data_IF_550988145302
#
_entry.id   IF_550988145302
#
_cell.length_a   1.000
_cell.length_b   1.000
_cell.length_c   1.000
_cell.angle_alpha   90.00
_cell.angle_beta   90.00
_cell.angle_gamma   90.00
#
_symmetry.space_group_name_H-M   'P 1'
#
loop_
_entity.id
_entity.type
_entity.pdbx_description
1 polymer ?
#
# COMPACT_ATOMS: atom_id res chain seq x y z
N UNK A 1 45.49 52.95 -4.51
CA UNK A 1 45.19 52.03 -5.14
C UNK A 1 44.71 50.84 -4.40
N UNK A 2 43.33 50.76 -3.99
CA UNK A 2 42.69 50.34 -3.01
C UNK A 2 41.80 48.98 -3.84
N UNK A 3 42.16 47.56 -3.47
CA UNK A 3 42.06 46.68 -4.12
C UNK A 3 40.63 45.96 -3.16
N UNK A 4 39.38 46.16 -3.83
CA UNK A 4 38.08 45.69 -3.12
C UNK A 4 37.93 43.85 -3.49
N UNK A 5 38.21 43.44 -2.59
CA UNK A 5 37.90 41.55 -2.62
C UNK A 5 36.26 41.47 -2.68
N UNK A 6 35.91 41.62 -3.41
CA UNK A 6 34.35 40.76 -3.07
C UNK A 6 34.01 39.02 -3.11
N UNK A 7 33.91 38.75 -1.74
CA UNK A 7 33.63 37.83 -1.27
C UNK A 7 32.46 36.86 -1.93
N UNK A 8 32.18 36.97 -2.87
CA UNK A 8 31.37 36.00 -2.66
C UNK A 8 30.71 34.92 -2.44
N UNK A 9 29.71 35.12 -1.37
CA UNK A 9 29.19 33.89 -0.92
C UNK A 9 28.29 33.23 -0.98
N UNK A 10 28.97 31.53 -1.73
CA UNK A 10 28.23 30.91 -2.25
C UNK A 10 26.81 29.99 -1.58
N UNK A 11 26.02 30.58 -1.83
CA UNK A 11 24.64 29.97 -0.81
C UNK A 11 24.83 28.22 -1.40
N UNK A 12 25.88 27.47 -0.61
CA UNK A 12 25.69 26.14 -0.63
C UNK A 12 24.11 25.81 -0.63
N UNK A 13 23.51 25.21 -1.86
CA UNK A 13 22.27 24.86 -1.75
C UNK A 13 22.63 23.36 -1.26
N UNK A 14 21.38 23.20 -0.19
CA UNK A 14 21.50 21.63 0.82
C UNK A 14 20.63 20.84 -0.83
N UNK A 15 21.61 19.70 -0.58
CA UNK A 15 21.11 18.63 -1.41
C UNK A 15 20.11 18.09 -0.84
N UNK A 16 18.79 18.60 -1.37
CA UNK A 16 17.88 17.69 -1.32
C UNK A 16 17.83 16.03 -1.23
N UNK A 17 18.34 15.54 -0.11
CA UNK A 17 18.17 14.36 -0.44
C UNK A 17 17.20 13.82 -1.04
N UNK A 18 17.27 12.39 -1.77
CA UNK A 18 16.44 12.14 -2.25
C UNK A 18 14.46 11.36 -1.92
N UNK A 19 14.14 11.93 -2.23
CA UNK A 19 12.17 12.13 -1.98
C UNK A 19 11.75 11.04 -2.33
N UNK A 20 10.68 10.84 -2.15
CA UNK A 20 9.45 9.98 -2.94
C UNK A 20 7.67 10.53 -2.41
N UNK A 21 7.09 10.46 -3.01
CA UNK A 21 5.67 11.08 -3.29
C UNK A 21 4.46 9.68 -3.18
N UNK A 22 4.24 9.61 -1.99
CA UNK A 22 3.05 8.52 -1.61
C UNK A 22 1.84 8.93 -1.57
N UNK A 23 1.20 8.29 -2.82
CA UNK A 23 -0.60 8.89 -2.42
C UNK A 23 -1.30 7.46 -1.24
N UNK A 24 -1.78 7.83 -0.41
CA UNK A 24 -2.41 7.13 0.46
C UNK A 24 -3.82 7.34 -0.07
N UNK A 25 -4.75 5.98 -0.73
CA UNK A 25 -5.95 6.08 -0.84
C UNK A 25 -6.51 5.28 0.03
N UNK A 26 -7.51 5.95 1.14
CA UNK A 26 -8.15 5.64 1.92
C UNK A 26 -9.02 5.38 1.56
N UNK A 27 -10.23 4.45 1.09
CA UNK A 27 -11.39 4.17 0.59
C UNK A 27 -12.39 3.39 1.01
N UNK A 28 -13.87 4.18 1.27
CA UNK A 28 -14.80 3.01 1.46
C UNK A 28 -15.19 2.00 -0.27
N UNK A 29 -15.05 0.99 0.22
CA UNK A 29 -15.20 -0.26 -0.86
C UNK A 29 -16.53 -0.76 -0.81
N UNK A 30 -16.99 -0.97 -2.39
CA UNK A 30 -17.88 -1.85 -3.29
C UNK A 30 -17.99 -3.04 -2.44
N UNK A 31 -17.63 -3.78 -1.69
CA UNK A 31 -18.09 -5.66 -1.40
C UNK A 31 -18.44 -6.33 -2.52
N UNK A 32 -17.65 -6.91 -3.60
CA UNK A 32 -18.07 -7.82 -3.91
C UNK A 32 -18.51 -7.31 -5.42
N UNK A 33 -18.23 -6.33 -5.81
CA UNK A 33 -18.64 -5.37 -7.07
C UNK A 33 -16.89 -4.61 -7.69
N UNK A 34 -16.49 -5.95 -8.52
CA UNK A 34 -15.58 -5.25 -8.76
C UNK A 34 -15.19 -4.12 -10.29
N UNK A 35 -16.58 -4.01 -11.06
CA UNK A 35 -16.53 -2.87 -11.94
C UNK A 35 -16.63 -1.47 -10.81
N UNK A 36 -17.57 -1.41 -10.12
CA UNK A 36 -17.63 -0.35 -9.07
C UNK A 36 -16.40 0.04 -8.91
N UNK A 37 -15.56 -0.98 -7.97
CA UNK A 37 -14.43 -0.54 -7.22
C UNK A 37 -13.14 0.42 -8.23
N UNK A 38 -12.98 -0.73 -9.77
CA UNK A 38 -12.07 0.02 -10.52
C UNK A 38 -12.73 1.16 -10.89
N UNK A 39 -13.88 1.15 -11.24
CA UNK A 39 -14.39 2.78 -11.70
C UNK A 39 -13.82 3.49 -10.62
N UNK A 40 -14.66 3.72 -9.08
CA UNK A 40 -13.77 4.22 -8.24
C UNK A 40 -12.78 4.65 -7.76
N UNK A 41 -11.77 3.61 -8.34
CA UNK A 41 -10.54 3.38 -8.03
C UNK A 41 -10.10 4.46 -9.33
N UNK A 42 -10.41 4.08 -10.02
CA UNK A 42 -9.67 5.27 -11.35
C UNK A 42 -10.09 6.24 -11.64
N UNK A 43 -11.02 7.03 -10.80
CA UNK A 43 -11.64 8.45 -10.56
C UNK A 43 -11.12 9.01 -9.05
N UNK A 44 -10.18 8.10 -7.96
CA UNK A 44 -9.31 8.71 -7.24
C UNK A 44 -7.95 9.03 -8.12
N UNK A 45 -7.62 7.98 -8.53
CA UNK A 45 -6.41 8.00 -9.39
C UNK A 45 -6.25 9.20 -10.30
N UNK A 46 -7.09 9.69 -11.18
CA UNK A 46 -7.37 10.73 -11.48
C UNK A 46 -7.15 11.98 -10.74
N UNK A 47 -7.83 12.11 -9.47
CA UNK A 47 -8.01 12.90 -8.67
C UNK A 47 -6.69 13.13 -7.61
N UNK A 48 -5.73 12.44 -7.65
CA UNK A 48 -4.63 11.81 -6.67
C UNK A 48 -3.47 12.61 -7.39
N UNK A 49 -3.31 14.37 -7.58
CA UNK A 49 -1.97 14.59 -8.08
C UNK A 49 -1.02 14.50 -7.81
N UNK A 50 0.18 14.99 -8.28
CA UNK A 50 1.68 14.09 -8.62
C UNK A 50 1.89 12.85 -7.39
N UNK A 51 2.36 11.83 -7.72
CA UNK A 51 2.73 11.06 -6.89
C UNK A 51 3.56 10.13 -7.81
N UNK A 52 4.47 9.78 -7.06
CA UNK A 52 5.46 8.59 -7.14
C UNK A 52 5.26 7.09 -7.01
N UNK A 53 4.21 6.79 -6.06
CA UNK A 53 3.70 5.59 -5.52
C UNK A 53 2.68 5.99 -5.06
N UNK A 54 1.39 4.99 -5.40
CA UNK A 54 0.02 5.23 -4.99
C UNK A 54 -0.29 3.59 -4.78
N UNK A 55 -0.82 3.87 -3.63
CA UNK A 55 -1.32 2.68 -2.49
C UNK A 55 -2.56 2.47 -2.36
N UNK A 56 -3.43 1.44 -2.70
CA UNK A 56 -4.87 0.95 -2.42
C UNK A 56 -4.66 -0.07 -0.85
N UNK A 57 -6.16 -0.23 -0.34
CA UNK A 57 -6.14 -0.96 0.39
C UNK A 57 -5.76 -2.51 0.06
N UNK A 58 -5.57 -3.54 1.07
CA UNK A 58 -6.30 -4.94 0.50
C UNK A 58 -7.56 -5.31 -0.39
N UNK A 59 -7.15 -6.04 -1.15
CA UNK A 59 -8.64 -6.60 -1.76
C UNK A 59 -9.14 -5.87 -2.73
N UNK A 60 -8.57 -4.30 -3.06
CA UNK A 60 -9.22 -3.43 -3.19
C UNK A 60 -10.29 -2.96 -4.58
N UNK A 61 -10.64 -4.21 -5.07
CA UNK A 61 -11.39 -4.66 -6.32
C UNK A 61 -12.59 -4.97 -6.08
N UNK A 62 -12.41 -6.08 -4.74
CA UNK A 62 -13.72 -6.59 -4.48
C UNK A 62 -14.02 -6.25 -2.94
N UNK A 63 -13.20 -5.97 -1.85
CA UNK A 63 -13.05 -6.48 -0.52
C UNK A 63 -12.91 -7.79 -0.04
N UNK A 64 -12.58 -8.05 1.25
CA UNK A 64 -12.73 -9.50 1.78
C UNK A 64 -14.33 -10.30 1.69
N UNK A 65 -14.60 -10.24 1.11
CA UNK A 65 -15.99 -11.03 0.82
C UNK A 65 -15.96 -12.51 1.14
N UNK A 66 -15.99 -12.85 2.47
CA UNK A 66 -15.68 -14.17 2.91
C UNK A 66 -17.27 -14.69 3.75
N UNK A 67 -18.39 -14.73 2.70
CA UNK A 67 -19.42 -14.80 3.34
C UNK A 67 -19.79 -16.08 4.22
N UNK A 68 -20.53 -16.29 5.24
CA UNK A 68 -21.29 -16.61 5.22
C UNK A 68 -22.90 -17.22 4.78
N UNK A 69 -22.80 -17.70 3.82
CA UNK A 69 -23.75 -18.31 3.28
C UNK A 69 -24.82 -17.58 1.82
N UNK A 70 -23.23 -17.22 1.37
CA UNK A 70 -23.60 -16.66 -0.27
C UNK A 70 -22.33 -17.44 -0.98
N UNK A 71 -22.50 -17.88 -2.00
CA UNK A 71 -21.28 -18.42 -2.77
C UNK A 71 -19.95 -18.16 -2.93
N UNK A 72 -19.26 -19.08 -2.70
CA UNK A 72 -18.03 -18.60 -3.18
C UNK A 72 -17.49 -17.65 -3.85
N UNK A 73 -17.32 -16.28 -3.85
CA UNK A 73 -16.93 -15.38 -4.76
C UNK A 73 -15.56 -15.77 -5.20
N UNK A 74 -14.67 -16.12 -4.55
CA UNK A 74 -13.27 -16.26 -5.17
C UNK A 74 -12.99 -16.54 -6.22
N UNK A 75 -13.84 -17.80 -6.50
CA UNK A 75 -13.25 -18.02 -8.57
C UNK A 75 -14.03 -16.72 -9.26
N UNK A 76 -14.95 -16.14 -8.89
CA UNK A 76 -15.80 -14.87 -9.73
C UNK A 76 -14.76 -13.91 -9.57
N UNK A 77 -14.52 -13.47 -9.18
CA UNK A 77 -13.02 -12.34 -8.74
C UNK A 77 -11.69 -12.92 -9.40
N UNK A 78 -11.57 -13.95 -8.73
CA UNK A 78 -10.49 -14.44 -9.72
C UNK A 78 -10.26 -14.52 -10.69
N UNK A 79 -10.98 -14.45 -11.56
CA UNK A 79 -11.47 -14.62 -12.91
C UNK A 79 -11.38 -13.30 -13.54
N UNK A 80 -11.02 -12.39 -13.29
CA UNK A 80 -11.11 -10.63 -13.03
C UNK A 80 -10.17 -10.41 -12.88
N UNK A 81 -9.02 -11.43 -12.46
CA UNK A 81 -7.39 -11.03 -12.06
C UNK A 81 -7.00 -10.02 -13.60
N UNK A 82 -7.31 -10.90 -14.54
CA UNK A 82 -6.28 -10.11 -16.08
C UNK A 82 -6.95 -8.66 -15.98
N UNK A 83 -7.95 -8.67 -15.53
CA UNK A 83 -8.82 -6.97 -15.84
C UNK A 83 -8.01 -5.98 -14.65
N UNK A 84 -7.94 -6.45 -14.15
CA UNK A 84 -7.70 -5.80 -12.27
C UNK A 84 -6.20 -5.45 -12.80
N UNK A 85 -5.61 -6.43 -12.87
CA UNK A 85 -4.18 -6.33 -13.85
C UNK A 85 -3.93 -4.97 -14.78
N UNK A 86 -4.50 -5.18 -15.41
CA UNK A 86 -4.59 -4.63 -16.72
C UNK A 86 -4.61 -3.11 -16.61
N UNK A 87 -6.06 -2.91 -15.38
CA UNK A 87 -6.16 -1.52 -14.85
C UNK A 87 -5.02 -1.07 -14.39
N UNK A 88 -4.61 -1.67 -12.87
CA UNK A 88 -3.31 -1.03 -12.46
C UNK A 88 -1.89 -0.77 -13.27
N UNK A 89 -1.93 -1.53 -14.77
CA UNK A 89 -1.00 -0.96 -15.14
C UNK A 89 -1.02 0.37 -16.12
N UNK A 90 -2.26 0.24 -16.83
CA UNK A 90 -2.91 1.38 -17.39
C UNK A 90 -2.83 2.74 -16.18
N UNK A 91 -3.31 2.80 -15.17
CA UNK A 91 -3.09 3.77 -13.82
C UNK A 91 -1.39 4.06 -13.90
N UNK A 92 -0.59 3.06 -13.62
CA UNK A 92 1.14 2.97 -13.72
C UNK A 92 1.38 3.83 -14.49
N UNK A 93 1.21 3.31 -15.87
CA UNK A 93 1.80 4.39 -16.91
C UNK A 93 1.09 5.67 -16.94
N UNK A 94 -0.42 5.91 -16.94
CA UNK A 94 -0.85 6.95 -16.78
C UNK A 94 -0.09 8.23 -16.10
N UNK A 95 -0.59 7.34 -15.23
CA UNK A 95 0.34 8.66 -13.62
C UNK A 95 1.56 8.47 -13.65
N UNK A 96 2.52 7.90 -14.53
CA UNK A 96 3.95 7.53 -14.41
C UNK A 96 4.42 7.39 -12.35
N UNK A 97 3.88 6.47 -12.17
CA UNK A 97 3.88 6.15 -10.97
C UNK A 97 3.96 4.73 -10.63
N UNK A 98 4.33 3.81 -9.74
CA UNK A 98 4.27 3.04 -9.10
C UNK A 98 2.86 2.86 -8.20
N UNK A 99 1.89 1.94 -8.98
CA UNK A 99 0.66 1.58 -8.05
C UNK A 99 0.28 0.52 -7.65
N UNK A 100 0.19 0.22 -6.54
CA UNK A 100 -0.10 -0.71 -5.89
C UNK A 100 -1.10 -1.37 -4.67
N UNK A 101 -1.72 -2.56 -4.85
CA UNK A 101 -3.18 -2.70 -4.53
C UNK A 101 -3.23 -4.83 -4.49
N UNK A 102 -3.74 -5.22 -3.61
CA UNK A 102 -4.44 -6.17 -3.91
C UNK A 102 -5.51 -7.12 -4.32
N UNK A 103 -5.52 -8.26 -5.01
CA UNK A 103 -6.84 -8.78 -5.28
C UNK A 103 -6.54 -10.35 -5.35
N UNK A 104 -7.46 -11.13 -5.52
CA UNK A 104 -7.95 -12.54 -5.47
C UNK A 104 -7.13 -13.14 -7.02
N UNK A 105 -5.81 -14.01 -6.62
CA UNK A 105 -5.16 -14.42 -8.16
C UNK A 105 -5.54 -16.19 -7.67
N UNK A 106 -5.90 -16.50 -8.46
CA UNK A 106 -6.01 -18.36 -8.49
C UNK A 106 -5.02 -18.98 -9.58
N UNK A 107 -4.32 -19.87 -9.03
CA UNK A 107 -3.60 -21.09 -9.97
C UNK A 107 -3.43 -22.32 -9.12
N UNK A 108 -4.27 -23.59 -10.18
CA UNK A 108 -5.20 -24.28 -10.02
C UNK A 108 -6.44 -24.46 -9.31
N UNK A 109 -5.97 -25.35 -8.24
CA UNK A 109 -6.97 -25.00 -7.29
C UNK A 109 -6.99 -24.76 -5.91
N UNK A 110 -5.99 -23.31 -5.65
CA UNK A 110 -5.15 -22.70 -4.98
C UNK A 110 -5.83 -21.05 -4.75
N UNK A 111 -6.19 -20.41 -4.13
CA UNK A 111 -6.37 -19.02 -4.14
C UNK A 111 -5.30 -18.11 -3.53
N UNK A 112 -4.55 -17.55 -3.90
CA UNK A 112 -3.73 -15.86 -3.36
C UNK A 112 -4.28 -14.50 -3.25
N UNK A 113 -4.20 -14.15 -1.81
CA UNK A 113 -4.13 -12.58 -1.59
C UNK A 113 -2.80 -12.35 -2.00
N UNK A 114 -3.10 -11.42 -3.68
CA UNK A 114 -1.60 -10.96 -4.07
C UNK A 114 -1.94 -9.80 -4.25
N UNK A 115 -0.91 -9.36 -3.83
CA UNK A 115 -0.75 -7.69 -4.02
C UNK A 115 -0.14 -7.74 -5.51
N UNK A 116 0.08 -6.84 -6.12
CA UNK A 116 0.14 -6.34 -7.77
C UNK A 116 0.93 -4.48 -7.40
N UNK A 117 2.47 -4.64 -7.56
CA UNK A 117 2.88 -3.55 -7.95
C UNK A 117 3.39 -3.29 -9.55
N UNK A 118 2.46 -2.45 -10.21
CA UNK A 118 2.33 -1.80 -11.59
C UNK A 118 3.47 -0.90 -11.48
N UNK A 119 4.07 -0.67 -12.72
CA UNK A 119 5.60 -0.22 -12.88
C UNK A 119 4.86 1.13 -14.39
N UNK A 120 5.77 1.86 -13.92
CA UNK A 120 5.23 2.96 -15.40
C UNK A 120 5.77 2.52 -16.63
N UNK A 121 6.26 1.79 -17.10
CA UNK A 121 7.32 1.05 -17.51
C UNK A 121 5.89 -0.48 -18.32
N UNK A 122 4.63 -0.44 -17.56
CA UNK A 122 4.20 -1.61 -17.62
C UNK A 122 4.45 -3.01 -17.13
N UNK A 123 5.49 -3.03 -16.34
CA UNK A 123 6.14 -3.97 -15.88
C UNK A 123 5.02 -4.37 -14.57
N UNK A 124 4.50 -5.86 -13.73
CA UNK A 124 4.30 -6.21 -12.61
C UNK A 124 5.08 -6.67 -11.96
N UNK A 125 4.96 -6.72 -10.45
CA UNK A 125 5.92 -7.60 -9.34
C UNK A 125 4.40 -7.79 -8.84
N UNK A 126 4.84 -9.14 -7.91
CA UNK A 126 3.55 -9.75 -7.23
C UNK A 126 4.48 -10.66 -5.86
N UNK A 127 3.15 -10.23 -4.93
CA UNK A 127 3.79 -10.62 -3.51
C UNK A 127 2.68 -11.35 -2.94
N UNK A 128 2.43 -12.36 -2.86
CA UNK A 128 1.54 -13.61 -2.51
C UNK A 128 1.26 -13.41 -0.57
N UNK A 129 0.16 -12.69 0.00
CA UNK A 129 0.23 -13.09 1.48
C UNK A 129 0.68 -13.95 2.11
N UNK A 130 2.16 -14.12 2.57
CA UNK A 130 1.87 -14.91 3.90
C UNK A 130 1.54 -15.44 4.73
N UNK A 131 1.44 -14.68 5.65
CA UNK A 131 0.33 -14.68 7.22
C UNK A 131 -0.81 -14.79 6.68
N UNK A 132 -1.94 -15.62 6.66
CA UNK A 132 -3.21 -16.21 6.22
C UNK A 132 -3.79 -16.15 7.51
N UNK A 133 -5.03 -14.58 7.82
CA UNK A 133 -5.63 -14.43 8.90
C UNK A 133 -6.40 -15.93 9.28
N UNK A 134 -7.31 -16.37 7.80
CA UNK A 134 -8.17 -17.35 8.55
C UNK A 134 -7.32 -18.95 7.44
N UNK A 135 -7.49 -19.76 8.07
CA UNK A 135 -6.99 -20.87 8.03
C UNK A 135 -7.83 -21.70 6.85
N UNK A 136 -7.15 -22.14 5.48
CA UNK A 136 -8.06 -22.06 4.16
C UNK A 136 -8.83 -21.42 3.92
N UNK A 137 -8.22 -20.29 3.93
CA UNK A 137 -9.37 -18.88 2.94
C UNK A 137 -8.39 -18.89 1.80
N UNK A 138 -6.85 -18.54 2.02
CA UNK A 138 -6.19 -18.44 1.11
C UNK A 138 -4.65 -19.40 0.92
N UNK A 139 -4.19 -19.72 0.12
CA UNK A 139 -2.81 -20.77 0.52
C UNK A 139 -1.54 -19.62 0.82
N UNK A 140 -1.22 -19.69 1.52
CA UNK A 140 0.46 -18.68 1.81
C UNK A 140 1.12 -18.66 0.64
N UNK A 141 2.22 -17.54 0.09
CA UNK A 141 2.85 -17.14 -0.51
C UNK A 141 4.37 -17.29 0.73
N UNK A 142 5.46 -17.89 -0.36
CA UNK A 142 6.15 -18.69 0.13
C UNK A 142 7.71 -17.14 0.24
N UNK A 143 7.32 -15.99 -0.85
CA UNK A 143 8.57 -15.12 -1.24
C UNK A 143 8.11 -13.82 -0.83
N UNK A 144 9.17 -13.03 -0.24
CA UNK A 144 8.78 -11.73 -0.62
C UNK A 144 9.16 -10.96 -1.28
N UNK A 145 8.39 -9.90 -1.43
CA UNK A 145 8.68 -8.84 -2.88
C UNK A 145 9.37 -7.29 -2.22
N UNK A 146 10.73 -7.26 -2.64
CA UNK A 146 11.61 -6.19 -2.42
C UNK A 146 12.11 -5.57 -3.33
N UNK A 147 11.51 -3.97 -4.35
CA UNK A 147 12.33 -3.99 -5.05
C UNK A 147 12.88 -2.38 -5.29
N UNK A 148 13.55 -2.04 -5.83
CA UNK A 148 13.90 -0.26 -6.01
C UNK A 148 13.55 0.68 -7.02
N UNK A 149 13.32 1.85 -6.45
CA UNK A 149 12.25 2.64 -7.41
C UNK A 149 12.67 3.88 -7.01
N UNK A 150 13.07 4.76 -7.68
CA UNK A 150 13.37 6.14 -7.55
C UNK A 150 14.36 6.36 -6.26
N UNK A 151 15.15 5.43 -6.07
CA UNK A 151 16.20 5.16 -5.12
C UNK A 151 16.22 4.48 -4.00
N UNK A 152 15.30 4.50 -3.77
CA UNK A 152 14.10 3.66 -2.65
C UNK A 152 13.97 2.38 -2.70
N UNK A 153 14.35 1.53 -1.40
CA UNK A 153 14.15 -0.13 -1.43
C UNK A 153 13.34 -0.38 -0.86
N UNK A 154 11.62 -0.74 -1.85
CA UNK A 154 10.63 -0.64 -1.13
C UNK A 154 10.29 -2.50 -1.01
N UNK A 155 10.16 -2.75 0.40
CA UNK A 155 9.10 -4.05 0.89
C UNK A 155 7.70 -3.98 1.13
N UNK A 156 7.14 -5.15 0.41
CA UNK A 156 5.47 -5.28 0.37
C UNK A 156 5.33 -6.10 1.32
N UNK A 157 3.93 -5.97 2.14
CA UNK A 157 3.58 -6.79 2.66
C UNK A 157 1.59 -6.56 2.44
N UNK A 158 0.81 -7.05 3.25
CA UNK A 158 -0.19 -7.15 3.54
C UNK A 158 -1.19 -8.23 4.54
N UNK A 159 -1.45 -6.78 5.17
CA UNK A 159 -2.61 -7.01 6.51
C UNK A 159 -1.60 -7.85 7.63
N UNK A 160 -2.38 -8.54 7.84
CA UNK A 160 -1.89 -9.70 8.89
C UNK A 160 -0.53 -9.92 9.41
N UNK A 161 0.24 -9.84 7.60
CA UNK A 161 1.55 -10.25 8.11
C UNK A 161 2.10 -8.48 9.10
N UNK A 162 1.32 -8.00 9.15
CA UNK A 162 2.29 -6.97 10.19
C UNK A 162 2.61 -7.32 11.49
N UNK A 163 1.76 -8.61 12.12
CA UNK A 163 2.14 -9.16 12.86
C UNK A 163 2.80 -10.04 13.75
N UNK A 164 3.74 -10.35 12.27
CA UNK A 164 4.78 -10.93 12.41
C UNK A 164 6.10 -10.18 12.02
N UNK A 165 6.48 -9.39 12.89
CA UNK A 165 8.44 -8.93 13.08
C UNK A 165 9.23 -9.73 12.24
N UNK A 166 9.52 -11.24 12.53
CA UNK A 166 10.12 -11.88 11.85
C UNK A 166 10.22 -11.81 10.41
N UNK A 167 9.05 -12.01 9.68
CA UNK A 167 8.61 -12.22 8.76
C UNK A 167 8.70 -10.49 8.04
N UNK A 168 8.65 -9.74 8.40
CA UNK A 168 9.11 -8.40 8.14
C UNK A 168 10.55 -7.65 8.51
N UNK A 169 11.34 -8.60 9.37
CA UNK A 169 12.47 -8.29 9.48
C UNK A 169 13.68 -7.76 8.29
N UNK A 170 13.69 -6.16 8.84
CA UNK A 170 14.76 -5.68 7.57
C UNK A 170 15.59 -6.22 7.29
N UNK A 171 16.34 -7.16 7.12
CA UNK A 171 17.65 -8.16 6.69
C UNK A 171 17.90 -7.82 5.36
N UNK A 172 17.24 -6.95 4.81
CA UNK A 172 17.88 -6.22 2.94
C UNK A 172 18.16 -5.46 3.03
N UNK A 173 17.73 -4.73 4.03
CA UNK A 173 18.25 -2.82 4.57
C UNK A 173 17.08 -1.98 3.33
N UNK A 174 15.85 -2.28 3.29
CA UNK A 174 14.86 -1.36 2.60
C UNK A 174 14.62 -0.30 3.43
N UNK A 175 14.17 0.59 2.84
CA UNK A 175 13.68 1.97 3.27
C UNK A 175 12.77 2.06 3.73
N UNK A 176 11.57 1.15 2.83
CA UNK A 176 10.22 1.89 3.19
C UNK A 176 9.75 0.06 3.14
N UNK A 177 8.53 -0.05 3.83
CA UNK A 177 7.74 -1.29 3.88
C UNK A 177 6.19 -0.24 3.80
N UNK A 178 5.91 -1.41 2.92
CA UNK A 178 3.87 -0.96 2.47
C UNK A 178 3.56 -2.16 3.02
N UNK A 179 2.20 -1.39 3.91
CA UNK A 179 1.20 -2.60 4.41
C UNK A 179 0.01 -2.08 4.00
N UNK A 180 -0.94 -3.28 2.51
CA UNK A 180 -2.01 -2.70 2.24
C UNK A 180 -3.06 -3.68 3.32
N UNK A 181 -4.63 -3.36 3.85
CA UNK A 181 -5.03 -3.50 4.28
C UNK A 181 -6.62 -4.06 4.55
N UNK A 182 -7.45 -4.46 4.73
CA UNK A 182 -8.66 -4.27 5.54
C UNK A 182 -8.64 -4.66 6.83
N UNK A 183 -8.45 -3.65 7.69
CA UNK A 183 -8.02 -4.14 9.08
C UNK A 183 -9.65 -3.63 9.94
N UNK A 184 -10.12 -4.55 10.54
CA UNK A 184 -11.23 -3.84 11.34
C UNK A 184 -10.96 -2.75 12.68
N UNK A 185 -11.69 -2.12 12.72
CA UNK A 185 -11.54 -0.86 14.01
C UNK A 185 -11.89 -1.64 15.69
N UNK A 186 -12.05 -3.12 15.26
CA UNK A 186 -11.94 -3.73 16.87
C UNK A 186 -10.85 -4.02 17.38
N UNK A 187 -10.21 -3.86 16.19
CA UNK A 187 -8.95 -4.26 16.25
C UNK A 187 -7.18 -2.84 16.09
N UNK A 188 -7.97 -1.22 15.86
CA UNK A 188 -7.61 -0.31 15.15
C UNK A 188 -5.82 0.03 16.47
N UNK A 189 -6.28 -0.17 17.44
CA UNK A 189 -5.27 0.10 18.83
C UNK A 189 -4.05 -0.75 17.91
N UNK A 190 -3.92 -2.10 17.47
CA UNK A 190 -3.18 -2.70 17.11
C UNK A 190 -2.47 -2.46 15.92
N UNK A 191 -3.36 -2.09 15.21
CA UNK A 191 -2.70 -1.39 13.47
C UNK A 191 -1.96 -0.42 13.90
N UNK A 192 -2.18 0.84 14.74
CA UNK A 192 -1.47 2.11 14.80
C UNK A 192 -0.29 1.22 15.44
N UNK A 193 -0.34 0.96 16.79
CA UNK A 193 0.37 0.07 17.25
C UNK A 193 1.64 -0.35 16.23
N UNK A 194 1.33 -1.48 15.66
CA UNK A 194 1.81 -2.23 15.07
C UNK A 194 3.02 -1.40 13.68
N UNK A 195 2.61 -0.66 13.44
CA UNK A 195 3.17 -0.19 12.14
C UNK A 195 3.66 0.94 12.76
N UNK A 196 4.21 1.60 13.96
CA UNK A 196 4.83 2.49 14.74
C UNK A 196 6.15 1.52 15.02
N UNK A 197 5.60 0.31 15.26
CA UNK A 197 6.86 -0.85 15.89
C UNK A 197 7.91 -1.16 14.72
N UNK A 198 7.16 -1.99 13.46
CA UNK A 198 7.91 -1.89 12.30
C UNK A 198 8.97 -0.61 12.17
N UNK A 199 8.17 0.73 11.96
CA UNK A 199 9.12 1.54 11.58
C UNK A 199 10.19 1.50 12.16
N UNK A 200 10.26 1.40 14.03
CA UNK A 200 10.90 1.62 14.79
C UNK A 200 12.47 0.29 14.56
N UNK A 201 11.84 -0.78 14.38
CA UNK A 201 12.38 -2.36 14.56
C UNK A 201 13.34 -2.51 13.59
N UNK A 202 12.73 -2.01 12.20
CA UNK A 202 13.55 -2.29 11.07
C UNK A 202 14.01 -0.94 10.38
N UNK A 203 14.17 0.13 11.29
CA UNK A 203 14.65 1.53 10.91
C UNK A 203 14.48 2.11 9.62
N UNK A 204 12.82 1.81 8.94
CA UNK A 204 12.15 2.28 7.79
C UNK A 204 10.96 3.07 7.67
N UNK A 205 10.82 4.00 7.27
CA UNK A 205 9.39 4.81 6.80
C UNK A 205 8.53 3.09 6.67
N UNK A 206 7.34 3.59 7.30
CA UNK A 206 6.12 2.07 7.33
C UNK A 206 5.02 2.91 6.71
N UNK A 207 4.57 2.42 5.31
CA UNK A 207 3.38 2.84 4.65
C UNK A 207 2.05 2.27 4.95
N UNK A 208 1.17 2.09 5.73
CA UNK A 208 0.37 1.46 6.20
C UNK A 208 -1.49 2.24 5.28
N UNK A 209 -1.87 1.71 4.29
CA UNK A 209 -3.01 2.14 3.71
C UNK A 209 -4.60 0.37 3.97
N UNK A 210 -4.93 1.11 4.36
CA UNK A 210 -6.40 0.43 4.82
C UNK A 210 -7.85 0.98 4.18
N UNK A 211 -8.41 0.13 4.32
CA UNK A 211 -10.05 0.47 3.48
C UNK A 211 -10.51 1.23 4.98
N UNK A 212 -11.56 2.07 4.41
CA UNK A 212 -12.32 2.57 5.77
C UNK A 212 -13.85 2.24 5.60
N UNK A 213 -14.76 2.77 6.56
CA UNK A 213 -16.15 2.37 6.22
C UNK A 213 -16.94 1.01 6.39
N UNK A 214 -18.26 0.38 6.22
CA UNK A 214 -18.59 -0.72 7.21
C UNK A 214 -18.97 -1.52 5.78
N UNK A 215 -18.71 -3.16 6.30
CA UNK A 215 -18.75 -4.34 5.21
C UNK A 215 -20.52 -4.78 5.23
N UNK A 216 -20.49 -5.21 3.86
CA UNK A 216 -22.53 -5.87 4.29
C UNK A 216 -22.84 -6.70 5.74
N UNK A 217 -21.89 -7.50 6.41
CA UNK A 217 -21.85 -7.92 7.62
C UNK A 217 -21.88 -6.88 8.73
N UNK A 218 -21.76 -5.57 8.56
CA UNK A 218 -21.82 -4.54 9.43
C UNK A 218 -20.47 -4.54 10.30
N UNK A 219 -19.21 -5.09 10.16
CA UNK A 219 -18.21 -4.72 10.58
C UNK A 219 -17.56 -3.17 10.01
N UNK A 220 -17.03 -2.75 11.04
CA UNK A 220 -16.86 -1.15 10.72
C UNK A 220 -14.59 -1.15 10.62
N UNK A 221 -14.37 -0.82 9.76
CA UNK A 221 -13.24 -0.08 9.03
C UNK A 221 -12.72 1.68 9.70
N UNK A 222 -11.97 1.69 10.22
CA UNK A 222 -12.00 2.79 10.70
C UNK A 222 -10.65 3.46 9.74
N UNK A 223 -10.25 3.02 8.60
CA UNK A 223 -9.08 3.56 7.91
C UNK A 223 -7.78 3.44 8.96
N UNK A 224 -7.58 4.87 9.32
CA UNK A 224 -5.72 5.37 9.71
C UNK A 224 -4.90 4.53 8.53
N UNK A 225 -5.11 5.08 7.59
CA UNK A 225 -3.94 5.06 6.89
C UNK A 225 -3.26 5.89 7.28
N UNK A 226 -1.66 5.65 6.95
CA UNK A 226 -0.94 6.93 7.20
C UNK A 226 0.53 6.14 7.14
N UNK A 227 1.07 7.62 6.71
CA UNK A 227 2.96 7.06 6.98
C UNK A 227 3.30 7.38 8.15
N UNK A 228 4.77 6.42 8.80
CA UNK A 228 5.32 6.49 10.19
C UNK A 228 6.91 6.65 9.73
N UNK A 229 7.64 7.50 10.16
CA UNK A 229 8.70 8.08 10.14
C UNK A 229 9.76 6.22 10.90
N UNK A 230 11.37 6.45 10.42
CA UNK A 230 12.24 5.80 10.75
C UNK A 230 12.10 5.79 12.39
N UNK A 231 11.78 6.71 13.34
CA UNK A 231 11.77 6.94 15.08
C UNK A 231 10.38 6.01 15.45
N UNK A 232 9.16 5.76 14.36
CA UNK A 232 8.10 5.70 15.22
C UNK A 232 6.89 6.51 15.49
N UNK A 233 6.98 7.65 14.67
CA UNK A 233 6.04 8.57 14.52
C UNK A 233 5.45 9.32 13.66
N UNK A 234 4.38 9.38 13.70
CA UNK A 234 3.65 9.98 12.27
C UNK A 234 4.05 10.81 11.57
N UNK A 235 4.35 10.45 10.59
CA UNK A 235 4.49 11.71 9.83
C UNK A 235 3.45 12.30 9.27
N UNK A 236 2.31 11.58 8.73
CA UNK A 236 0.70 12.09 8.17
C UNK A 236 -0.07 10.80 8.04
N UNK A 237 -1.51 11.23 8.57
CA UNK A 237 -2.16 10.07 8.55
C UNK A 237 -3.50 10.58 7.68
N UNK A 238 -4.51 9.97 6.98
CA UNK A 238 -6.16 10.29 6.94
C UNK A 238 -6.88 10.03 7.93
N UNK A 239 -7.87 10.66 7.97
CA UNK A 239 -8.76 10.71 9.14
C UNK A 239 -9.82 9.61 8.97
N UNK A 240 -10.20 9.35 10.25
CA UNK A 240 -10.70 8.04 10.42
C UNK A 240 -12.15 8.00 9.75
N UNK A 241 -12.67 7.07 9.08
CA UNK A 241 -13.71 6.53 8.48
C UNK A 241 -13.56 7.54 7.06
N UNK A 242 -12.70 8.29 6.75
CA UNK A 242 -13.46 8.87 5.65
C UNK A 242 -13.16 8.44 4.27
N UNK A 243 -13.71 8.57 3.24
CA UNK A 243 -12.82 8.44 1.64
C UNK A 243 -11.81 9.27 1.84
N UNK A 244 -10.57 9.27 1.45
CA UNK A 244 -9.81 10.44 1.60
C UNK A 244 -8.83 10.06 0.27
N UNK A 245 -7.50 10.60 0.01
CA UNK A 245 -6.54 11.01 -1.14
C UNK A 245 -5.49 11.74 -0.25
N UNK A 246 -4.25 11.29 0.02
CA UNK A 246 -3.49 11.99 1.16
C UNK A 246 -1.84 12.05 0.48
N UNK A 247 -1.41 12.60 0.28
CA UNK A 247 -0.13 12.64 -0.76
C UNK A 247 0.76 13.31 0.33
N UNK A 248 1.94 12.36 0.91
CA UNK A 248 2.84 12.33 1.94
C UNK A 248 4.26 12.73 1.21
N UNK A 249 4.77 13.19 1.37
CA UNK A 249 6.64 13.27 0.61
C UNK A 249 7.10 12.60 1.96
N UNK A 250 8.12 12.01 1.59
CA UNK A 250 9.28 11.07 2.64
C UNK A 250 10.70 11.04 1.80
N UNK A 251 11.22 11.26 3.13
CA UNK A 251 12.69 11.79 2.50
C UNK A 251 13.88 9.89 2.89
N UNK A 252 14.39 9.75 1.91
CA UNK A 252 15.75 8.93 2.32
C UNK A 252 16.94 9.00 3.81
N UNK A 253 16.78 8.65 4.17
CA UNK A 253 17.88 9.23 5.79
C UNK A 253 19.06 9.03 5.30
#
# INVERSE_FOLDING_TARGET
MCVLFFVVSGYAGTERGQSLRVALIQAHLQWGDVDGNLKAFGERVERCGEADVIVFPELFASGCEMKKGGGDKKAEIAARYGDIREKLKEWAVNKKAVVMGSTIFAEGDRYYNRLIAAFPDGKCLYYDKHNCFKKGAFSPGEGQLIFDYKGFKIATYICYDLRFAEWSRNTTGYDVAVYVANWPASRREDWQKLLRERAKENKAHVIGVNCAGTDPDGLYYAGDSGIVGTDGEWIDRCDEGKDEIKVVRIYKN
#
